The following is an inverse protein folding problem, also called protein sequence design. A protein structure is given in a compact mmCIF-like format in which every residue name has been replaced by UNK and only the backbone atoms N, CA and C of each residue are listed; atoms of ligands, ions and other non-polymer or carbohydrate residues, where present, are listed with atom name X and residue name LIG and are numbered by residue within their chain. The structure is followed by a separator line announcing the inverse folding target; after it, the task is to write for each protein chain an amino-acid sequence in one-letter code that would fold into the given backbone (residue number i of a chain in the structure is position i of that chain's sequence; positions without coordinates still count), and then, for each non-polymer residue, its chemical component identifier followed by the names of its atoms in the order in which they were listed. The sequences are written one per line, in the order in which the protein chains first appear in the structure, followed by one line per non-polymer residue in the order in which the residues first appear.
data_IF_259851286618
#
_entry.id   IF_259851286618
#
_cell.length_a   1.000
_cell.length_b   1.000
_cell.length_c   1.000
_cell.angle_alpha   90.00
_cell.angle_beta   90.00
_cell.angle_gamma   90.00
#
_symmetry.space_group_name_H-M   'P 1'
#
loop_
_entity.id
_entity.type
_entity.pdbx_description
1 polymer ?
#
# COMPACT_ATOMS: atom_id res chain seq x y z
N UNK A 1 4.91 0.40 -17.66
CA UNK A 1 4.75 0.80 -17.39
C UNK A 1 3.64 0.85 -17.18
N UNK A 2 2.91 1.74 -16.90
CA UNK A 2 1.96 2.12 -15.80
C UNK A 2 0.98 2.11 -16.53
N UNK A 3 0.21 0.96 -16.81
CA UNK A 3 -1.22 1.26 -17.24
C UNK A 3 -1.52 0.97 -15.98
N UNK A 4 -1.40 1.39 -14.83
CA UNK A 4 -2.13 1.21 -13.87
C UNK A 4 -3.30 2.12 -13.20
N UNK A 5 -3.21 3.30 -13.70
CA UNK A 5 -4.23 4.05 -13.61
C UNK A 5 -5.21 3.97 -14.92
N UNK A 6 -5.54 3.01 -16.04
CA UNK A 6 -6.26 2.92 -16.64
C UNK A 6 -7.13 1.52 -16.04
N UNK A 7 -6.08 0.98 -14.99
CA UNK A 7 -6.84 -0.45 -14.58
C UNK A 7 -7.18 -0.53 -13.41
N UNK A 8 -7.11 0.63 -12.67
CA UNK A 8 -7.62 1.24 -11.58
C UNK A 8 -9.24 2.10 -11.94
N UNK A 9 -9.63 2.68 -12.90
CA UNK A 9 -10.37 3.64 -12.78
C UNK A 9 -11.26 2.42 -13.58
N UNK A 10 -11.00 0.98 -13.98
CA UNK A 10 -11.56 0.05 -15.10
C UNK A 10 -12.48 -0.80 -13.39
N UNK A 11 -11.52 -1.43 -12.32
CA UNK A 11 -11.98 -1.98 -12.05
C UNK A 11 -11.87 -1.94 -10.79
N UNK A 12 -11.54 -0.24 -10.52
CA UNK A 12 -11.35 0.39 -9.04
C UNK A 12 -9.81 -0.41 -8.25
N UNK A 13 -10.15 0.05 -6.96
CA UNK A 13 -8.86 -0.38 -5.94
C UNK A 13 -8.92 -1.84 -5.78
N UNK A 14 -10.01 -2.46 -5.45
CA UNK A 14 -9.77 -4.17 -5.42
C UNK A 14 -9.56 -4.59 -6.17
N UNK A 15 -10.20 -4.24 -7.34
CA UNK A 15 -9.76 -5.50 -8.60
C UNK A 15 -8.17 -5.09 -8.82
N UNK A 16 -7.58 -3.54 -8.15
CA UNK A 16 -6.38 -3.63 -8.62
C UNK A 16 -5.34 -4.19 -8.03
N UNK A 17 -6.19 -3.97 -6.46
CA UNK A 17 -4.75 -4.80 -5.79
C UNK A 17 -5.01 -5.89 -5.81
N UNK A 18 -5.90 -6.95 -6.34
CA UNK A 18 -5.98 -7.91 -6.38
C UNK A 18 -5.11 -8.50 -7.40
N UNK A 19 -4.84 -7.74 -9.06
CA UNK A 19 -4.27 -8.00 -9.38
C UNK A 19 -2.57 -8.06 -8.99
N UNK A 20 -2.36 -7.12 -8.27
CA UNK A 20 -0.94 -7.02 -7.77
C UNK A 20 -0.69 -8.23 -6.42
N UNK A 21 -1.57 -8.54 -6.09
CA UNK A 21 -1.37 -9.70 -5.09
C UNK A 21 -1.23 -10.91 -5.96
N UNK A 22 -1.25 -10.88 -7.34
CA UNK A 22 -1.66 -12.05 -8.11
C UNK A 22 -0.37 -12.25 -8.67
N UNK A 23 0.46 -11.31 -8.68
CA UNK A 23 1.72 -11.34 -9.29
C UNK A 23 2.95 -11.13 -8.00
N UNK A 24 2.67 -11.04 -6.75
CA UNK A 24 3.49 -10.99 -5.79
C UNK A 24 4.22 -12.12 -5.61
N UNK A 25 5.55 -12.51 -5.25
CA UNK A 25 6.46 -13.45 -5.20
C UNK A 25 6.01 -14.08 -3.66
N UNK A 26 5.25 -13.24 -3.09
CA UNK A 26 5.22 -13.56 -1.49
C UNK A 26 3.18 -13.31 -1.15
N UNK A 27 2.82 -14.46 -0.69
CA UNK A 27 1.53 -14.79 -0.74
C UNK A 27 0.47 -13.64 0.34
N UNK A 28 -0.48 -13.02 -0.89
CA UNK A 28 -0.90 -11.62 -0.24
C UNK A 28 -2.58 -11.73 0.14
N UNK A 29 -2.62 -11.41 1.31
CA UNK A 29 -4.03 -11.69 1.83
C UNK A 29 -4.68 -10.28 1.48
N UNK A 30 -5.44 -10.40 1.49
CA UNK A 30 -6.24 -8.94 0.51
C UNK A 30 -8.12 -8.72 2.10
N UNK A 31 -7.99 -7.75 2.55
CA UNK A 31 -9.42 -6.91 2.90
C UNK A 31 -9.51 -6.05 2.60
N UNK A 32 -10.15 -5.77 1.29
CA UNK A 32 -10.62 -4.49 0.71
C UNK A 32 -12.08 -3.88 0.89
N UNK A 33 -12.71 -3.07 1.88
CA UNK A 33 -14.03 -2.33 1.64
C UNK A 33 -13.76 -0.72 1.66
N UNK A 34 -13.97 -0.62 0.13
CA UNK A 34 -14.08 0.63 -0.20
C UNK A 34 -14.65 0.41 -1.15
N UNK A 35 -15.13 2.00 -1.21
CA UNK A 35 -16.31 2.22 -3.21
C UNK A 35 -15.51 2.43 -4.02
N UNK A 36 -15.79 2.21 -5.21
CA UNK A 36 -14.96 2.12 -7.05
C UNK A 36 -15.11 3.42 -6.62
N UNK A 37 -15.72 4.37 -6.51
CA UNK A 37 -15.72 5.76 -7.08
C UNK A 37 -15.44 6.88 -6.22
N UNK A 38 -14.00 5.74 -5.68
CA UNK A 38 -12.82 6.98 -5.02
C UNK A 38 -11.99 8.17 -6.17
N UNK A 39 -11.82 9.35 -5.62
CA UNK A 39 -11.43 10.28 -6.30
C UNK A 39 -10.10 9.71 -7.09
N UNK A 40 -9.83 9.81 -8.14
CA UNK A 40 -8.45 9.35 -8.93
C UNK A 40 -7.17 9.62 -8.09
N UNK A 41 -6.68 10.71 -7.73
CA UNK A 41 -5.64 10.96 -7.07
C UNK A 41 -5.67 9.92 -6.03
N UNK A 42 -6.39 10.07 -4.96
CA UNK A 42 -6.59 9.03 -4.01
C UNK A 42 -6.74 7.43 -4.50
N UNK A 43 -7.12 7.11 -5.45
CA UNK A 43 -7.22 5.67 -5.88
C UNK A 43 -5.75 5.11 -6.39
N UNK A 44 -5.25 6.05 -7.11
CA UNK A 44 -3.67 6.24 -7.88
C UNK A 44 -2.62 5.96 -6.52
N UNK A 45 -2.68 6.88 -5.12
CA UNK A 45 -2.30 6.81 -4.30
C UNK A 45 -1.85 5.75 -3.29
N UNK A 46 -2.88 5.03 -3.31
CA UNK A 46 -3.13 4.42 -2.81
C UNK A 46 -3.02 2.64 -3.13
N UNK A 47 -2.79 2.68 -4.35
CA UNK A 47 -2.11 1.51 -5.52
C UNK A 47 -0.66 1.70 -5.01
N UNK A 48 0.03 2.46 -4.89
CA UNK A 48 1.37 2.53 -4.95
C UNK A 48 1.70 2.60 -3.80
N UNK A 49 1.08 3.02 -2.27
CA UNK A 49 1.49 2.65 -1.32
C UNK A 49 1.09 1.05 -1.43
N UNK A 50 0.55 0.27 -1.73
CA UNK A 50 0.62 -0.94 -1.71
C UNK A 50 1.64 -1.81 -2.90
N UNK A 51 1.72 -1.42 -3.99
CA UNK A 51 2.93 -1.42 -4.76
C UNK A 51 4.09 -1.73 -4.59
N UNK A 52 4.64 -0.70 -3.75
CA UNK A 52 5.47 -0.39 -3.21
C UNK A 52 5.99 -1.30 -1.54
N UNK A 53 5.26 -1.21 -1.18
CA UNK A 53 5.01 -2.12 0.29
C UNK A 53 5.06 -3.86 -0.40
N UNK A 54 4.61 -4.12 -1.24
CA UNK A 54 5.05 -5.52 -2.00
C UNK A 54 6.26 -5.50 -2.28
N UNK A 55 6.42 -4.58 -2.93
CA UNK A 55 7.82 -4.65 -3.31
C UNK A 55 8.94 -4.72 -2.35
N UNK A 56 9.31 -3.83 -1.19
CA UNK A 56 9.65 -3.88 -0.56
C UNK A 56 10.06 -5.07 0.23
N UNK A 57 8.52 -5.79 1.05
CA UNK A 57 8.48 -6.97 1.50
C UNK A 57 9.01 -8.56 0.80
N UNK A 58 9.21 -7.82 -0.49
CA UNK A 58 9.99 -9.17 -1.31
C UNK A 58 11.43 -8.97 -1.11
N UNK A 59 11.83 -7.60 -1.57
CA UNK A 59 13.24 -7.58 -1.51
C UNK A 59 14.13 -7.38 -0.05
N UNK A 60 13.40 -6.98 0.70
CA UNK A 60 14.06 -7.09 2.43
C UNK A 60 13.68 -7.48 3.11
N UNK A 61 12.28 -8.26 3.39
CA UNK A 61 11.68 -8.48 4.48
C UNK A 61 11.73 -10.02 4.37
N UNK A 62 12.18 -10.84 3.54
CA UNK A 62 11.92 -12.34 3.88
C UNK A 62 10.57 -12.97 4.27
N UNK A 63 9.68 -11.99 4.18
CA UNK A 63 8.55 -12.32 4.46
C UNK A 63 8.02 -13.64 3.87
N UNK A 64 7.05 -14.58 4.60
CA UNK A 64 6.38 -15.41 4.25
C UNK A 64 4.73 -14.85 4.02
N UNK A 65 4.10 -14.14 4.10
CA UNK A 65 3.35 -13.58 4.40
C UNK A 65 2.89 -11.91 3.85
N UNK A 66 2.11 -11.08 3.78
CA UNK A 66 2.00 -9.91 3.50
C UNK A 66 0.32 -9.88 3.80
N UNK A 67 -0.49 -9.01 4.42
CA UNK A 67 -2.01 -8.70 4.66
C UNK A 67 -1.65 -7.27 4.36
N UNK A 68 -2.98 -6.86 3.63
CA UNK A 68 -3.30 -5.32 2.68
C UNK A 68 -4.54 -5.62 3.55
N UNK A 69 -5.22 -4.52 4.06
CA UNK A 69 -6.62 -3.93 4.78
C UNK A 69 -6.53 -2.70 4.03
N UNK A 70 -7.86 -2.26 3.64
CA UNK A 70 -8.04 -1.15 2.65
C UNK A 70 -9.61 -0.75 3.44
N UNK A 71 -9.58 0.37 3.79
CA UNK A 71 -11.01 0.91 4.31
C UNK A 71 -11.36 2.07 4.70
N UNK A 72 -12.76 2.55 3.82
CA UNK A 72 -13.12 3.99 4.04
C UNK A 72 -14.04 4.14 5.65
N UNK A 73 -13.50 5.43 5.93
CA UNK A 73 -14.59 5.57 7.26
C UNK A 73 -13.95 7.04 7.57
N UNK A 74 -15.23 8.09 8.01
CA UNK A 74 -14.88 8.87 8.19
C UNK A 74 -14.50 9.83 7.19
N UNK A 75 -14.37 9.41 5.91
CA UNK A 75 -13.90 10.57 4.65
C UNK A 75 -12.57 10.18 4.32
N UNK A 76 -11.98 9.28 5.07
CA UNK A 76 -10.26 8.99 5.77
C UNK A 76 -10.25 7.59 4.93
N UNK A 77 -9.16 7.32 3.26
CA UNK A 77 -8.98 5.68 2.89
C UNK A 77 -7.77 5.05 4.04
N UNK A 78 -8.49 4.39 4.76
CA UNK A 78 -6.70 3.54 5.11
C UNK A 78 -6.44 2.54 4.45
N UNK A 79 -4.71 2.38 4.58
CA UNK A 79 -4.36 1.50 3.61
C UNK A 79 -3.36 0.81 4.84
N UNK A 80 -3.23 -0.38 5.36
CA UNK A 80 -2.44 -0.56 6.18
C UNK A 80 -1.65 -2.02 5.22
N UNK A 81 -0.43 -2.22 5.70
CA UNK A 81 0.18 -3.23 4.66
C UNK A 81 1.15 -4.07 5.37
N UNK A 82 1.12 -4.92 6.37
CA UNK A 82 1.62 -5.82 7.29
C UNK A 82 2.15 -6.91 7.00
N UNK A 83 3.43 -7.42 7.28
CA UNK A 83 4.52 -7.98 6.58
C UNK A 83 5.11 -8.76 8.03
N UNK A 84 5.17 -10.40 7.84
CA UNK A 84 5.69 -10.77 8.92
C UNK A 84 7.23 -11.31 8.86
N UNK A 85 7.95 -10.17 7.80
CA UNK A 85 9.57 -10.28 7.67
C UNK A 85 10.24 -9.96 9.01
N UNK A 86 11.35 -9.62 8.49
CA UNK A 86 12.69 -9.07 9.65
C UNK A 86 12.63 -7.88 10.05
N UNK A 87 11.28 -6.99 9.85
CA UNK A 87 11.52 -5.73 10.51
C UNK A 87 12.29 -5.02 10.22
N UNK A 88 12.98 -4.58 8.93
CA UNK A 88 14.02 -3.83 8.74
C UNK A 88 13.70 -2.83 7.75
N UNK A 89 12.33 -2.67 7.46
CA UNK A 89 12.12 -1.64 6.84
C UNK A 89 11.88 -0.18 7.65
N UNK A 90 12.54 0.75 6.23
CA UNK A 90 12.17 2.01 6.96
C UNK A 90 12.95 2.94 5.57
N UNK A 91 12.27 4.35 6.10
CA UNK A 91 12.26 5.19 4.80
C UNK A 91 13.58 5.97 4.80
N UNK A 92 14.56 5.51 3.42
CA UNK A 92 15.47 6.17 3.66
C UNK A 92 16.00 6.36 2.12
N UNK A 93 16.98 6.90 1.91
CA UNK A 93 17.17 6.93 -0.12
C UNK A 93 17.36 5.43 -0.54
N UNK A 94 16.43 5.63 -1.63
CA UNK A 94 16.76 4.05 -2.52
C UNK A 94 15.90 3.04 -2.23
N UNK A 95 15.11 3.70 -1.16
CA UNK A 95 14.10 2.46 -0.51
C UNK A 95 12.80 2.31 -1.24
N UNK A 96 12.20 3.14 -1.52
CA UNK A 96 11.00 3.74 -2.01
C UNK A 96 10.21 4.17 -1.42
N UNK A 97 10.44 4.01 0.07
CA UNK A 97 9.46 4.54 1.56
C UNK A 97 9.24 6.19 1.07
N UNK A 98 10.64 6.78 0.81
CA UNK A 98 10.74 8.33 0.62
C UNK A 98 10.07 8.74 -0.15
N UNK A 99 9.97 7.85 -1.33
CA UNK A 99 8.69 8.72 -2.65
C UNK A 99 7.86 8.35 -2.13
N UNK A 100 7.34 7.62 -1.38
CA UNK A 100 5.51 6.98 -1.11
C UNK A 100 5.40 8.12 0.25
N UNK A 101 6.34 8.67 1.11
CA UNK A 101 6.22 10.05 2.29
C UNK A 101 5.39 11.11 1.58
N UNK A 102 6.27 11.61 0.24
CA UNK A 102 5.89 12.34 -0.59
C UNK A 102 4.71 12.33 -1.23
N UNK A 103 4.37 11.50 -1.87
CA UNK A 103 3.68 11.25 -2.38
C UNK A 103 2.19 11.25 -1.85
N UNK A 104 1.56 10.60 -0.64
CA UNK A 104 1.07 11.05 0.76
C UNK A 104 0.95 12.24 1.26
N UNK A 105 1.85 13.20 1.05
CA UNK A 105 1.68 14.25 1.82
C UNK A 105 0.76 15.10 0.77
N UNK A 106 1.42 14.98 -0.59
CA UNK A 106 0.78 15.90 -1.45
C UNK A 106 -0.80 15.70 -1.38
N UNK A 107 -1.03 14.50 -1.02
CA UNK A 107 -2.52 13.85 -0.93
C UNK A 107 -3.09 15.15 -0.17
N UNK A 108 -2.39 15.15 1.12
CA UNK A 108 -2.83 15.66 2.44
C UNK A 108 -3.53 14.58 3.21
N UNK A 109 -2.06 13.56 2.67
CA UNK A 109 -2.52 12.14 3.95
C UNK A 109 -1.56 12.04 5.27
N UNK A 110 -1.34 11.33 5.70
CA UNK A 110 -0.74 10.88 6.95
C UNK A 110 0.33 9.30 6.74
N UNK A 111 1.17 9.37 6.66
CA UNK A 111 2.44 7.71 6.36
C UNK A 111 3.04 7.41 7.40
N UNK A 112 2.98 6.40 8.08
CA UNK A 112 4.01 5.83 8.77
C UNK A 112 4.63 4.28 8.62
N UNK A 113 5.35 4.17 9.57
CA UNK A 113 6.58 2.97 9.62
C UNK A 113 6.56 2.88 10.87
N UNK A 114 6.58 1.41 11.10
CA UNK A 114 6.25 0.66 12.32
C UNK A 114 6.98 -0.54 11.85
N UNK A 115 8.19 -0.57 12.15
CA UNK A 115 9.10 -1.76 12.02
C UNK A 115 9.77 -2.24 13.35
N UNK A 116 9.88 -3.24 13.77
CA UNK A 116 10.65 -3.84 14.75
C UNK A 116 11.54 -5.31 14.24
N UNK A 117 12.48 -5.09 14.47
CA UNK A 117 13.35 -6.72 14.61
C UNK A 117 12.81 -7.74 14.51
N UNK A 118 12.93 -8.62 13.87
CA UNK A 118 12.03 -10.12 14.38
C UNK A 118 10.74 -10.27 14.23
N UNK A 119 9.76 -8.82 13.80
CA UNK A 119 8.42 -8.67 14.65
C UNK A 119 7.71 -7.99 13.16
N UNK A 120 8.31 -8.18 12.05
CA UNK A 120 8.03 -8.00 10.63
C UNK A 120 8.11 -6.16 10.81
N UNK A 121 6.79 -6.00 9.44
CA UNK A 121 6.87 -4.29 9.71
C UNK A 121 5.61 -4.32 9.19
N UNK A 122 4.68 -3.01 9.71
CA UNK A 122 3.26 -2.52 9.14
C UNK A 122 3.34 -1.10 8.46
N UNK A 123 3.25 -0.87 7.61
CA UNK A 123 2.90 0.39 6.69
C UNK A 123 1.38 1.12 6.47
N UNK A 124 1.08 2.32 7.29
CA UNK A 124 0.07 3.27 7.30
C UNK A 124 -0.32 3.54 6.43
N UNK A 125 -0.89 4.23 5.28
CA UNK A 125 -0.87 5.29 4.86
C UNK A 125 -2.90 5.53 5.30
N UNK A 126 -3.09 6.87 5.21
CA UNK A 126 -4.28 7.71 5.42
C UNK A 126 -4.40 8.83 4.59
N UNK A 127 -5.51 8.48 3.72
CA UNK A 127 -6.00 9.70 2.89
C UNK A 127 -7.14 10.68 2.69
N UNK A 128 -7.28 11.61 2.50
CA UNK A 128 -8.61 12.15 2.90
C UNK A 128 -9.39 11.96 0.98
N UNK A 129 -10.52 11.72 1.54
CA UNK A 129 -11.17 11.43 0.34
C UNK A 129 -12.49 12.30 -0.32
N UNK A 130 -12.16 13.64 0.60
CA UNK A 130 -13.20 14.58 0.47
C UNK A 130 -12.64 15.97 -0.52
#
# INVERSE_FOLDING_TARGET
MACTPALLMDVGLGGALESLAERSPIPVRLAVRVPRDLPEPILVGAYYVVAEALANAAKHSGAGQVVVDASLAGGLLRVEVTDDGSGRARARPGSGLEGLVDRVDSLGGSFRVSSSVGAGTALIAELPCV
#
